data_IF_588933644359
#
_entry.id   IF_588933644359
#
_cell.length_a   1.000
_cell.length_b   1.000
_cell.length_c   1.000
_cell.angle_alpha   90.00
_cell.angle_beta   90.00
_cell.angle_gamma   90.00
#
_symmetry.space_group_name_H-M   'P 1'
#
loop_
_entity.id
_entity.type
_entity.pdbx_description
1 polymer ?
#
# COMPACT_ATOMS: atom_id res chain seq x y z
N UNK A 1 -9.91 21.00 -16.50
CA UNK A 1 -9.48 21.91 -15.59
C UNK A 1 -10.21 22.04 -14.43
N UNK A 2 -9.08 22.87 -13.24
CA UNK A 2 -9.30 22.44 -12.05
C UNK A 2 -10.47 23.15 -11.33
N UNK A 3 -11.76 21.56 -10.94
CA UNK A 3 -12.71 22.15 -10.23
C UNK A 3 -12.89 21.63 -8.40
N UNK A 4 -11.91 22.12 -7.67
CA UNK A 4 -11.65 22.39 -6.21
C UNK A 4 -10.67 23.56 -6.17
N UNK A 5 -11.90 24.93 -5.58
CA UNK A 5 -11.36 25.88 -5.08
C UNK A 5 -10.24 25.68 -4.46
N UNK A 6 -9.27 26.66 -4.15
CA UNK A 6 -8.02 26.94 -4.27
C UNK A 6 -7.55 26.78 -2.01
N UNK A 7 -8.77 27.26 -1.85
CA UNK A 7 -9.32 27.16 -0.38
C UNK A 7 -9.45 25.88 0.74
N UNK A 8 -10.22 24.84 -0.30
CA UNK A 8 -10.35 23.39 -0.13
C UNK A 8 -8.60 22.85 -0.36
N UNK A 9 -7.89 22.85 -0.99
CA UNK A 9 -6.46 22.31 -1.16
C UNK A 9 -5.57 22.54 -0.03
N UNK A 10 -5.72 23.78 0.43
CA UNK A 10 -5.21 24.60 1.97
C UNK A 10 -6.01 23.65 2.96
N UNK A 11 -6.82 23.32 2.95
CA UNK A 11 -7.28 22.19 4.84
C UNK A 11 -7.46 21.26 4.14
N UNK A 12 -7.65 20.93 3.29
CA UNK A 12 -7.10 19.18 2.84
C UNK A 12 -5.55 18.83 2.27
N UNK A 13 -4.47 19.74 2.38
CA UNK A 13 -3.39 19.23 2.41
C UNK A 13 -2.87 18.52 1.12
N UNK A 14 -3.68 19.17 0.36
CA UNK A 14 -3.56 18.37 -1.55
C UNK A 14 -2.55 19.22 -2.39
N UNK A 15 -1.49 19.21 -2.19
CA UNK A 15 -0.28 19.96 -3.48
C UNK A 15 0.18 18.55 -4.09
N UNK A 16 -0.01 19.35 -5.13
CA UNK A 16 0.67 18.45 -6.20
C UNK A 16 2.11 18.39 -5.85
N UNK A 17 2.92 17.36 -6.04
CA UNK A 17 4.31 17.33 -4.85
C UNK A 17 4.96 17.00 -6.91
N UNK A 18 5.59 18.05 -7.48
CA UNK A 18 6.61 18.56 -9.06
C UNK A 18 7.31 16.67 -9.20
N UNK A 19 7.19 16.40 -10.38
CA UNK A 19 7.05 15.15 -10.91
C UNK A 19 9.19 14.93 -10.77
N UNK A 20 9.95 15.68 -10.73
CA UNK A 20 11.49 16.04 -10.28
C UNK A 20 11.64 15.72 -8.77
N UNK A 21 11.03 16.45 -8.17
CA UNK A 21 10.62 16.23 -6.33
C UNK A 21 11.10 15.20 -6.05
N UNK A 22 9.48 14.54 -6.36
CA UNK A 22 8.45 13.29 -6.25
C UNK A 22 10.14 12.16 -6.71
N UNK A 23 10.89 12.57 -7.37
CA UNK A 23 11.77 11.31 -8.40
C UNK A 23 13.11 11.45 -7.34
N UNK A 24 13.59 12.76 -6.95
CA UNK A 24 14.71 12.70 -6.73
C UNK A 24 14.59 11.99 -5.16
N UNK A 25 12.95 12.30 -4.49
CA UNK A 25 13.27 11.68 -3.30
C UNK A 25 13.10 10.24 -3.19
N UNK A 26 12.29 9.58 -3.99
CA UNK A 26 12.15 8.26 -4.19
C UNK A 26 14.02 7.34 -4.48
N UNK A 27 14.80 8.52 -5.02
CA UNK A 27 16.39 7.59 -5.57
C UNK A 27 17.17 7.84 -4.22
N UNK A 28 16.67 8.93 -3.23
CA UNK A 28 17.21 9.20 -2.39
C UNK A 28 17.18 8.23 -1.18
N UNK A 29 15.78 8.08 -0.75
CA UNK A 29 15.34 6.62 -0.40
C UNK A 29 15.46 5.51 -0.91
N UNK A 30 15.56 5.13 -1.64
CA UNK A 30 16.38 3.63 -2.49
C UNK A 30 17.73 3.86 -2.13
N UNK A 31 18.46 4.99 -2.22
CA UNK A 31 20.06 4.88 -2.20
C UNK A 31 20.38 4.32 -0.52
N UNK A 32 19.45 5.61 0.40
CA UNK A 32 20.04 4.83 1.40
C UNK A 32 19.14 3.43 2.00
N UNK A 33 18.20 3.58 1.82
CA UNK A 33 18.35 1.28 1.49
C UNK A 33 19.23 0.05 1.42
N UNK A 34 19.96 0.89 -0.03
CA UNK A 34 21.02 0.14 -0.92
C UNK A 34 22.21 0.16 0.07
N UNK A 35 22.38 1.51 0.87
CA UNK A 35 24.09 1.50 1.84
C UNK A 35 24.11 0.65 2.60
N UNK A 36 22.40 -0.09 3.17
CA UNK A 36 23.50 -1.27 3.70
C UNK A 36 23.75 -3.23 3.06
N UNK A 37 23.66 -2.41 1.76
CA UNK A 37 24.30 -4.30 1.17
C UNK A 37 25.59 -3.40 0.14
N UNK A 38 25.42 -2.33 -0.25
CA UNK A 38 26.41 -1.26 -1.28
C UNK A 38 27.16 -0.42 -0.27
N UNK A 39 28.56 -0.53 -1.04
CA UNK A 39 28.99 0.69 -0.79
C UNK A 39 28.38 2.30 -1.63
N UNK A 40 28.62 3.23 -0.46
CA UNK A 40 27.76 4.68 -1.20
C UNK A 40 27.74 5.04 -2.61
N UNK A 41 28.98 4.69 -3.23
CA UNK A 41 29.03 5.27 -4.58
C UNK A 41 28.24 4.10 -5.12
N UNK A 42 28.42 2.66 -5.31
CA UNK A 42 27.73 1.36 -5.61
C UNK A 42 26.04 1.88 -5.66
N UNK A 43 25.50 2.18 -4.07
CA UNK A 43 24.40 2.54 -4.10
C UNK A 43 23.72 3.84 -4.56
N UNK A 44 24.29 5.02 -4.75
CA UNK A 44 24.33 6.20 -5.60
C UNK A 44 24.04 5.60 -7.09
N UNK A 45 24.92 5.20 -7.59
CA UNK A 45 25.12 4.96 -8.91
C UNK A 45 23.82 4.07 -9.29
N UNK A 46 23.49 3.19 -8.70
CA UNK A 46 22.74 1.84 -9.39
C UNK A 46 21.17 3.08 -8.72
N UNK A 47 20.75 3.75 -7.85
CA UNK A 47 19.41 4.55 -6.87
C UNK A 47 19.30 5.79 -8.38
N UNK A 48 20.64 6.51 -8.63
CA UNK A 48 20.26 7.62 -9.60
C UNK A 48 20.73 7.76 -11.15
N UNK A 49 21.41 6.95 -11.21
CA UNK A 49 21.52 6.16 -12.65
C UNK A 49 20.85 5.70 -13.40
N UNK A 50 20.02 4.02 -12.92
CA UNK A 50 19.98 3.31 -12.89
C UNK A 50 21.11 2.21 -13.61
N UNK A 51 22.27 2.49 -13.02
CA UNK A 51 23.34 1.69 -13.72
C UNK A 51 23.86 0.70 -12.65
N UNK A 52 23.95 -0.64 -13.03
CA UNK A 52 24.84 -1.70 -12.35
C UNK A 52 26.23 -1.91 -12.70
N UNK A 53 26.81 -0.56 -13.04
CA UNK A 53 28.51 -0.56 -13.44
C UNK A 53 28.81 -0.87 -12.45
N UNK A 54 29.54 -2.07 -12.50
CA UNK A 54 31.22 -1.97 -11.32
C UNK A 54 30.42 -2.71 -10.26
N UNK A 55 29.09 -3.19 -10.59
CA UNK A 55 28.58 -4.56 -9.32
C UNK A 55 29.01 -6.07 -10.26
N UNK A 56 29.35 -7.03 -9.29
CA UNK A 56 29.74 -8.14 -9.77
C UNK A 56 28.46 -8.80 -9.86
N UNK A 57 28.38 -10.30 -10.22
CA UNK A 57 27.00 -11.26 -10.65
C UNK A 57 26.55 -11.56 -8.86
N UNK A 58 27.36 -11.81 -8.08
CA UNK A 58 26.97 -11.91 -6.82
C UNK A 58 26.22 -10.78 -6.22
N UNK A 59 27.00 -9.66 -6.12
CA UNK A 59 26.19 -7.97 -5.57
C UNK A 59 24.46 -7.96 -6.49
N UNK A 60 24.97 -8.19 -8.02
CA UNK A 60 23.66 -8.08 -9.00
C UNK A 60 22.07 -9.11 -8.22
N UNK A 61 22.79 -10.53 -8.09
CA UNK A 61 21.56 -11.20 -7.41
C UNK A 61 21.01 -11.17 -6.25
N UNK A 62 21.71 -10.42 -5.51
CA UNK A 62 21.43 -10.17 -3.99
C UNK A 62 20.99 -9.14 -4.16
N UNK A 63 21.05 -7.68 -4.77
CA UNK A 63 20.37 -6.29 -4.71
C UNK A 63 19.22 -6.19 -5.59
N UNK A 64 19.42 -7.67 -6.64
CA UNK A 64 17.79 -7.85 -7.49
C UNK A 64 16.75 -8.73 -6.19
N UNK A 65 17.27 -9.54 -5.69
CA UNK A 65 16.50 -10.41 -4.41
C UNK A 65 15.93 -9.41 -3.43
N UNK A 66 16.97 -8.00 -3.07
CA UNK A 66 16.41 -7.18 -1.52
C UNK A 66 15.42 -6.59 -2.23
N UNK A 67 15.30 -6.03 -4.05
CA UNK A 67 14.41 -5.14 -4.16
C UNK A 67 13.12 -5.97 -5.10
N UNK A 68 13.29 -7.37 -5.26
CA UNK A 68 11.86 -7.78 -5.05
C UNK A 68 11.40 -7.78 -3.15
N UNK A 69 12.05 -8.26 -2.39
CA UNK A 69 11.36 -8.35 -1.52
C UNK A 69 11.10 -7.06 -0.62
N UNK A 70 11.54 -6.10 -0.48
CA UNK A 70 11.32 -4.48 -0.31
C UNK A 70 9.80 -4.15 -0.13
N UNK A 71 9.71 -3.01 1.13
CA UNK A 71 8.40 -2.75 1.62
C UNK A 71 8.19 -1.38 1.76
N UNK A 72 8.11 -0.95 0.83
CA UNK A 72 7.72 1.00 0.63
C UNK A 72 6.08 1.45 1.35
N UNK A 73 5.86 1.95 1.85
CA UNK A 73 4.63 2.69 2.99
C UNK A 73 5.15 4.48 2.30
N UNK A 74 3.44 5.08 1.83
CA UNK A 74 3.09 6.33 1.94
C UNK A 74 1.99 6.44 2.91
N UNK A 75 2.13 7.05 3.85
CA UNK A 75 0.89 6.82 5.13
C UNK A 75 -0.04 7.71 5.12
N UNK A 76 0.52 8.42 3.89
CA UNK A 76 -0.64 10.03 3.57
C UNK A 76 -0.34 9.84 1.87
N UNK A 77 -1.04 9.24 1.34
CA UNK A 77 -0.48 8.86 -0.41
C UNK A 77 -1.49 9.61 -1.26
N UNK A 78 -2.34 9.93 -0.71
CA UNK A 78 -3.12 11.17 -1.55
C UNK A 78 -3.15 10.27 -3.05
N UNK A 79 -3.16 11.28 -3.96
CA UNK A 79 -2.94 10.80 -5.49
C UNK A 79 -2.13 9.86 -5.75
N UNK A 80 -1.36 9.16 -4.98
CA UNK A 80 -0.39 8.23 -5.21
C UNK A 80 0.98 8.78 -5.88
N UNK A 81 1.45 10.07 -5.79
CA UNK A 81 2.55 10.81 -6.64
C UNK A 81 3.92 9.81 -6.42
N UNK A 82 4.11 9.33 -4.56
CA UNK A 82 5.37 9.40 -4.35
C UNK A 82 5.19 7.55 -4.94
N UNK A 83 4.04 7.00 -4.81
CA UNK A 83 3.80 5.29 -5.17
C UNK A 83 4.28 4.76 -6.48
N UNK A 84 3.70 5.79 -7.44
CA UNK A 84 4.34 5.71 -8.89
C UNK A 84 5.48 6.50 -8.90
N UNK A 85 6.36 7.45 -8.65
CA UNK A 85 7.76 7.32 -8.44
C UNK A 85 8.61 6.46 -7.75
N UNK A 86 7.96 5.62 -6.91
CA UNK A 86 8.83 4.06 -6.56
C UNK A 86 8.60 3.16 -7.48
N UNK A 87 7.46 3.42 -7.99
CA UNK A 87 7.04 1.83 -9.11
C UNK A 87 8.45 2.68 -10.07
N UNK A 88 8.52 3.40 -10.96
CA UNK A 88 9.36 3.47 -11.94
C UNK A 88 10.63 3.20 -11.39
N UNK A 89 11.69 3.87 -10.33
CA UNK A 89 12.94 3.95 -9.56
C UNK A 89 12.76 2.20 -9.44
N UNK A 90 11.95 1.42 -9.32
CA UNK A 90 11.90 -0.39 -8.50
C UNK A 90 12.34 -0.62 -10.02
N UNK A 91 11.64 -0.09 -10.96
CA UNK A 91 11.57 -1.17 -12.36
C UNK A 91 12.53 -0.74 -12.93
N UNK A 92 13.01 0.85 -13.26
CA UNK A 92 14.52 1.14 -13.92
C UNK A 92 15.40 0.16 -13.16
N UNK A 93 15.89 0.09 -11.60
CA UNK A 93 17.04 -0.68 -11.22
C UNK A 93 16.90 -1.88 -11.31
N UNK A 94 15.53 -2.66 -11.56
CA UNK A 94 15.02 -3.87 -11.61
C UNK A 94 15.98 -4.52 -13.37
N UNK A 95 15.34 -3.63 -14.27
CA UNK A 95 16.00 -3.82 -14.91
C UNK A 95 17.44 -3.85 -15.20
N UNK A 96 18.03 -2.86 -14.82
CA UNK A 96 19.53 -2.39 -14.83
C UNK A 96 20.31 -3.59 -14.18
N UNK A 97 19.54 -4.33 -13.14
CA UNK A 97 19.94 -5.58 -12.53
C UNK A 97 20.07 -6.86 -13.35
N UNK A 98 19.54 -6.34 -14.68
CA UNK A 98 19.06 -7.74 -15.47
C UNK A 98 17.95 -8.40 -15.02
N UNK A 99 16.82 -8.42 -14.89
CA UNK A 99 15.44 -8.51 -14.47
C UNK A 99 14.73 -8.91 -15.90
N UNK A 100 15.00 -9.89 -16.75
CA UNK A 100 14.08 -10.10 -17.78
C UNK A 100 12.69 -9.70 -17.97
N UNK A 101 11.77 -9.99 -16.83
CA UNK A 101 10.64 -10.07 -16.57
C UNK A 101 9.50 -8.60 -17.66
N UNK A 102 8.69 -9.61 -18.34
CA UNK A 102 7.92 -8.50 -19.48
C UNK A 102 7.88 -7.41 -18.73
N UNK A 103 7.80 -5.97 -18.41
CA UNK A 103 7.76 -4.94 -18.20
C UNK A 103 6.57 -4.35 -16.92
N UNK A 104 4.98 -5.45 -18.04
CA UNK A 104 3.83 -5.28 -17.19
C UNK A 104 4.17 -5.98 -16.47
N UNK A 105 4.64 -7.26 -16.20
CA UNK A 105 4.65 -8.11 -15.33
C UNK A 105 5.21 -8.07 -14.00
N UNK A 106 6.33 -6.83 -14.38
CA UNK A 106 7.33 -6.30 -13.44
C UNK A 106 6.42 -5.26 -12.61
N UNK A 107 5.79 -4.08 -13.23
CA UNK A 107 5.21 -3.69 -12.45
C UNK A 107 3.59 -4.01 -11.70
N UNK A 108 3.46 -5.24 -12.22
CA UNK A 108 2.70 -5.67 -11.34
C UNK A 108 3.03 -6.33 -10.14
N UNK A 109 4.38 -6.71 -10.06
CA UNK A 109 4.90 -7.56 -8.87
C UNK A 109 5.34 -6.64 -7.76
N UNK A 110 5.97 -4.95 -8.23
CA UNK A 110 6.05 -3.80 -7.91
C UNK A 110 4.79 -3.41 -6.58
N UNK A 111 4.00 -3.37 -7.53
CA UNK A 111 2.93 -2.87 -6.97
C UNK A 111 2.00 -3.57 -6.03
N UNK A 112 1.98 -4.81 -6.59
CA UNK A 112 1.11 -5.57 -5.41
C UNK A 112 2.03 -6.48 -4.14
N UNK A 113 3.58 -6.58 -4.02
CA UNK A 113 4.37 -7.02 -3.62
C UNK A 113 5.21 -5.77 -2.66
N UNK A 114 5.45 -4.66 -3.15
CA UNK A 114 6.30 -3.79 -2.88
C UNK A 114 5.41 -2.47 -1.95
N UNK A 115 4.30 -2.08 -2.79
CA UNK A 115 4.49 -0.37 -2.65
C UNK A 115 2.57 -1.08 -1.65
N UNK A 116 2.71 0.58 -0.38
CA UNK A 116 1.47 0.10 0.81
C UNK A 116 1.91 1.91 0.64
N UNK A 117 0.22 2.11 0.58
CA UNK A 117 -0.14 3.75 1.09
C UNK A 117 -1.60 3.11 1.71
N UNK A 118 -1.64 4.83 2.48
CA UNK A 118 -2.55 4.58 2.86
C UNK A 118 -3.16 6.60 3.45
N UNK A 119 -4.43 6.61 3.08
CA UNK A 119 -4.83 8.15 2.65
C UNK A 119 -6.47 8.39 4.00
N UNK A 120 -6.13 9.46 4.48
CA UNK A 120 -7.70 9.61 5.21
C UNK A 120 -8.93 9.74 4.18
N UNK A 121 -8.49 10.45 2.69
CA UNK A 121 -9.28 10.92 2.06
C UNK A 121 -9.91 9.67 0.97
N UNK A 122 -11.41 8.78 1.28
CA UNK A 122 -11.14 7.71 0.42
C UNK A 122 -11.28 8.24 -1.46
N UNK A 123 -11.50 9.72 -1.39
CA UNK A 123 -11.23 9.40 -2.78
C UNK A 123 -9.86 9.57 -3.25
N UNK A 124 -9.26 9.90 -2.89
CA UNK A 124 -7.74 10.37 -2.61
C UNK A 124 -7.20 8.62 -3.00
N UNK A 125 -7.62 7.76 -1.91
CA UNK A 125 -7.25 6.22 -2.10
C UNK A 125 -7.83 5.58 -3.87
N UNK A 126 -9.06 6.40 -3.88
CA UNK A 126 -9.64 5.33 -5.10
C UNK A 126 -8.51 6.18 -6.25
N UNK A 127 -8.21 7.41 -6.25
CA UNK A 127 -7.45 8.14 -7.58
C UNK A 127 -6.13 7.48 -7.50
N UNK A 128 -5.56 7.24 -6.14
CA UNK A 128 -4.00 6.46 -6.32
C UNK A 128 -3.91 4.92 -6.99
N UNK A 129 -5.30 4.24 -6.51
CA UNK A 129 -5.82 2.79 -7.14
C UNK A 129 -5.66 3.25 -8.45
N UNK A 130 -6.34 3.96 -9.32
CA UNK A 130 -6.90 3.50 -10.59
C UNK A 130 -5.47 4.49 -11.23
N UNK A 131 -4.55 5.19 -10.54
CA UNK A 131 -3.38 5.62 -11.08
C UNK A 131 -2.60 4.28 -11.42
N UNK A 132 -2.32 3.74 -10.47
CA UNK A 132 -1.67 2.50 -9.99
C UNK A 132 -2.31 1.27 -11.60
N UNK A 133 -3.40 1.22 -11.36
CA UNK A 133 -4.25 0.41 -12.20
C UNK A 133 -3.62 0.94 -13.76
N UNK A 134 -3.76 2.06 -14.26
CA UNK A 134 -3.46 2.72 -15.40
C UNK A 134 -1.91 2.66 -15.48
N UNK A 135 -1.07 2.50 -14.79
CA UNK A 135 0.70 1.98 -15.15
C UNK A 135 0.28 0.87 -15.61
N UNK A 136 -0.30 -0.04 -15.29
CA UNK A 136 -0.29 -1.53 -16.23
C UNK A 136 -1.06 -1.41 -17.16
N UNK A 137 -2.14 -0.56 -17.34
CA UNK A 137 -2.85 -0.89 -18.48
C UNK A 137 -2.31 -0.34 -19.43
N UNK A 138 -1.28 1.01 -19.87
CA UNK A 138 -1.16 1.72 -20.69
C UNK A 138 0.42 1.07 -21.41
N UNK A 139 0.54 -0.46 -21.29
CA UNK A 139 1.51 -1.16 -21.24
C UNK A 139 0.50 -2.09 -22.65
N UNK A 140 -0.12 -1.72 -22.85
CA UNK A 140 -1.67 -2.32 -23.82
C UNK A 140 -1.13 -2.49 -25.41
N UNK A 141 -0.10 -2.11 -25.64
CA UNK A 141 0.71 -2.37 -26.69
C UNK A 141 0.78 -4.24 -27.24
N UNK A 142 0.55 -4.96 -26.44
CA UNK A 142 1.46 -6.62 -26.57
C UNK A 142 0.18 -7.32 -25.81
N UNK A 143 -1.00 -7.04 -25.59
CA UNK A 143 -2.17 -7.67 -24.35
C UNK A 143 -2.96 -7.64 -25.85
N UNK A 144 -4.00 -9.14 -26.04
CA UNK A 144 -4.93 -9.54 -26.62
C UNK A 144 -6.17 -8.60 -25.90
N UNK A 145 -7.36 -8.63 -26.08
CA UNK A 145 -8.25 -7.68 -25.75
C UNK A 145 -8.92 -8.61 -24.47
N UNK A 146 -8.82 -10.05 -24.42
CA UNK A 146 -9.28 -11.00 -23.35
C UNK A 146 -8.39 -11.18 -22.54
N UNK A 147 -7.02 -10.27 -22.03
CA UNK A 147 -6.13 -10.37 -21.63
C UNK A 147 -6.71 -9.21 -20.16
N UNK A 148 -6.99 -8.20 -21.28
CA UNK A 148 -7.21 -7.12 -20.62
C UNK A 148 -8.16 -6.85 -19.33
N UNK A 149 -9.32 -8.00 -19.36
CA UNK A 149 -10.33 -8.15 -18.28
C UNK A 149 -9.66 -8.80 -17.23
N UNK A 150 -8.59 -9.51 -17.19
CA UNK A 150 -8.11 -9.92 -15.80
C UNK A 150 -7.35 -8.67 -15.13
N UNK A 151 -7.30 -8.10 -15.49
CA UNK A 151 -6.44 -6.66 -14.60
C UNK A 151 -7.62 -5.88 -13.68
N UNK A 152 -8.04 -6.41 -12.98
CA UNK A 152 -9.10 -6.16 -12.09
C UNK A 152 -8.14 -5.21 -10.99
N UNK A 153 -9.00 -4.06 -10.44
CA UNK A 153 -8.82 -3.50 -9.67
C UNK A 153 -8.97 -3.60 -7.86
N UNK A 154 -9.38 -5.08 -7.39
CA UNK A 154 -9.99 -5.84 -6.28
C UNK A 154 -8.44 -5.91 -5.28
N UNK A 155 -7.23 -6.65 -6.86
CA UNK A 155 -5.85 -6.52 -5.95
C UNK A 155 -5.62 -5.88 -5.61
N UNK A 156 -5.68 -4.38 -6.08
CA UNK A 156 -4.68 -3.13 -4.82
C UNK A 156 -5.43 -2.59 -3.80
N UNK A 157 -6.68 -3.36 -3.29
CA UNK A 157 -7.66 -2.30 -2.36
C UNK A 157 -6.87 -3.10 -1.02
N UNK A 158 -5.91 -3.90 -1.07
CA UNK A 158 -5.38 -4.46 0.21
C UNK A 158 -3.72 -3.40 0.79
N UNK A 159 -3.09 -2.72 -0.86
CA UNK A 159 -2.43 -2.53 -0.42
C UNK A 159 -2.27 -0.94 -0.12
N UNK A 160 -3.29 -0.36 -0.71
CA UNK A 160 -3.90 1.00 -0.26
C UNK A 160 -5.48 1.45 -0.04
N UNK A 161 -4.91 1.54 1.02
CA UNK A 161 -6.62 1.46 2.08
C UNK A 161 -6.69 2.91 2.85
N UNK A 162 -7.69 3.07 2.93
CA UNK A 162 -8.27 4.40 3.51
C UNK A 162 -8.07 4.04 5.38
N UNK A 163 -7.84 5.53 5.89
CA UNK A 163 -7.64 5.56 7.62
C UNK A 163 -7.09 6.33 8.01
N UNK A 164 -7.17 6.84 9.24
CA UNK A 164 -6.18 7.58 9.86
C UNK A 164 -4.98 7.24 10.22
N UNK A 165 -3.77 7.63 9.91
CA UNK A 165 -1.89 7.30 9.77
C UNK A 165 -1.90 7.23 11.06
N UNK A 166 -1.89 8.33 11.72
CA UNK A 166 -1.50 8.91 12.82
C UNK A 166 -2.04 8.61 14.09
N UNK A 167 -3.40 7.96 14.68
CA UNK A 167 -4.04 8.40 15.95
C UNK A 167 -4.31 6.77 16.25
N UNK A 168 -3.96 6.81 17.22
CA UNK A 168 -5.08 5.67 18.28
C UNK A 168 -6.02 5.53 18.85
N UNK A 169 -6.63 6.64 18.19
CA UNK A 169 -8.19 7.37 18.92
C UNK A 169 -9.05 7.14 17.75
N UNK A 170 -10.46 7.02 18.06
CA UNK A 170 -11.31 7.38 17.02
C UNK A 170 -12.47 7.89 17.82
N UNK A 171 -12.47 9.13 17.39
CA UNK A 171 -13.44 10.51 18.54
C UNK A 171 -12.20 10.93 19.76
N UNK A 172 -12.95 10.65 20.75
CA UNK A 172 -13.09 10.53 21.97
C UNK A 172 -12.23 8.94 22.99
N UNK A 173 -12.54 8.06 21.87
CA UNK A 173 -11.99 6.41 22.66
C UNK A 173 -10.96 6.32 22.19
N UNK A 174 -9.65 6.24 23.27
CA UNK A 174 -8.51 5.30 23.16
C UNK A 174 -8.81 3.68 22.48
N UNK A 175 -7.81 3.79 21.12
CA UNK A 175 -7.97 2.33 20.86
C UNK A 175 -6.84 1.52 21.86
N UNK A 176 -6.74 0.66 22.74
CA UNK A 176 -5.78 -0.19 23.36
C UNK A 176 -5.52 -1.38 22.60
N UNK A 177 -4.82 -1.02 21.64
CA UNK A 177 -4.00 -2.05 20.53
C UNK A 177 -3.00 -3.24 21.93
N UNK A 178 -2.86 -3.46 23.24
CA UNK A 178 -2.58 -3.82 23.88
C UNK A 178 -3.24 -4.82 24.29
N UNK A 179 -4.65 -4.65 24.78
CA UNK A 179 -5.47 -5.06 25.69
C UNK A 179 -6.36 -6.39 24.79
N UNK A 180 -6.69 -6.67 23.14
CA UNK A 180 -7.10 -7.18 22.65
C UNK A 180 -6.58 -8.67 22.07
N UNK A 181 -4.79 -9.40 22.96
CA UNK A 181 -4.43 -10.54 22.53
C UNK A 181 -5.35 -12.00 22.92
N UNK A 182 -6.10 -11.94 23.41
CA UNK A 182 -7.61 -13.60 23.81
C UNK A 182 -8.48 -13.16 22.41
N UNK A 183 -9.57 -12.18 22.29
CA UNK A 183 -10.26 -12.40 21.53
C UNK A 183 -9.91 -11.69 20.07
N UNK A 184 -8.83 -10.82 19.72
CA UNK A 184 -8.24 -10.11 18.35
C UNK A 184 -7.32 -11.63 18.34
N UNK A 185 -7.03 -12.31 18.84
CA UNK A 185 -6.36 -13.79 18.07
C UNK A 185 -7.16 -14.46 17.31
N UNK A 186 -8.50 -14.63 17.14
CA UNK A 186 -9.11 -15.70 16.34
C UNK A 186 -9.59 -14.44 14.85
N UNK A 187 -9.64 -13.14 15.35
CA UNK A 187 -9.81 -12.48 14.48
C UNK A 187 -8.68 -12.65 13.55
N UNK A 188 -7.23 -12.31 13.96
CA UNK A 188 -6.07 -11.82 13.13
C UNK A 188 -5.83 -13.32 12.40
N UNK A 189 -6.27 -14.52 13.09
CA UNK A 189 -5.81 -16.15 12.16
C UNK A 189 -6.69 -15.94 11.55
N UNK A 190 -8.09 -15.53 10.90
CA UNK A 190 -9.06 -15.74 10.05
C UNK A 190 -8.39 -14.72 9.07
N UNK A 191 -8.01 -13.39 9.31
CA UNK A 191 -7.76 -12.40 8.81
C UNK A 191 -6.48 -12.68 7.79
N UNK A 192 -5.79 -13.50 8.60
CA UNK A 192 -4.01 -14.38 8.01
C UNK A 192 -4.38 -15.06 6.79
N UNK A 193 -5.65 -16.03 7.37
CA UNK A 193 -5.63 -16.95 6.27
C UNK A 193 -6.55 -16.75 5.19
N UNK A 194 -7.42 -15.47 5.25
CA UNK A 194 -8.00 -14.71 4.01
C UNK A 194 -6.59 -14.11 3.19
N UNK A 195 -5.76 -13.65 3.59
CA UNK A 195 -4.86 -12.95 2.65
C UNK A 195 -3.99 -13.66 2.38
N UNK A 196 -3.34 -14.55 2.90
CA UNK A 196 -2.87 -15.86 2.71
C UNK A 196 -3.16 -16.65 1.10
N UNK A 197 -4.68 -16.92 1.28
CA UNK A 197 -5.48 -17.17 0.32
C UNK A 197 -5.70 -16.45 -0.76
N UNK A 198 -5.86 -15.04 0.01
CA UNK A 198 -6.07 -14.13 -1.14
C UNK A 198 -4.40 -14.00 -1.93
N UNK A 199 -3.39 -13.86 -1.24
CA UNK A 199 -2.07 -14.27 -1.67
C UNK A 199 -1.42 -14.96 -3.07
N UNK A 200 -2.00 -16.47 -2.66
CA UNK A 200 -1.87 -17.79 -3.17
C UNK A 200 -3.19 -17.61 -4.60
N UNK A 201 -3.99 -16.87 -4.45
CA UNK A 201 -4.83 -16.60 -5.35
C UNK A 201 -4.32 -15.99 -6.38
N UNK A 202 -3.60 -14.88 -5.94
CA UNK A 202 -2.62 -13.70 -6.75
C UNK A 202 -1.16 -14.82 -7.37
N UNK A 203 -0.81 -15.82 -6.44
CA UNK A 203 0.08 -16.15 -7.55
C UNK A 203 -0.26 -17.31 -8.64
N UNK A 204 -1.18 -17.87 -8.32
CA UNK A 204 -1.88 -18.93 -9.28
C UNK A 204 -2.58 -17.86 -10.60
N UNK A 205 -2.93 -16.99 -10.59
CA UNK A 205 -3.49 -16.36 -11.99
C UNK A 205 -4.42 -16.54 -12.26
N UNK A 206 -5.29 -16.81 -10.61
CA UNK A 206 -6.74 -17.28 -10.59
C UNK A 206 -7.62 -16.59 -12.18
N UNK A 207 -8.57 -17.17 -12.73
CA UNK A 207 -9.75 -16.21 -13.48
C UNK A 207 -10.35 -16.07 -13.06
N UNK A 208 -10.69 -16.40 -11.36
CA UNK A 208 -11.99 -16.34 -11.13
C UNK A 208 -12.40 -14.80 -10.07
N UNK A 209 -12.27 -13.84 -10.91
CA UNK A 209 -12.18 -12.46 -10.11
C UNK A 209 -13.71 -12.65 -9.49
N UNK A 210 -15.26 -13.23 -9.52
CA UNK A 210 -15.75 -13.15 -8.16
C UNK A 210 -15.16 -13.88 -6.69
N UNK A 211 -14.16 -15.22 -6.70
CA UNK A 211 -13.65 -15.39 -5.45
C UNK A 211 -12.98 -14.54 -4.90
N UNK A 212 -11.90 -13.86 -5.92
CA UNK A 212 -11.35 -12.22 -5.31
C UNK A 212 -12.11 -11.71 -4.59
N UNK A 213 -13.10 -11.53 -5.03
CA UNK A 213 -14.22 -10.18 -4.73
C UNK A 213 -14.69 -11.20 -3.47
N UNK A 214 -14.96 -12.40 -2.81
CA UNK A 214 -15.67 -12.97 -2.19
C UNK A 214 -14.37 -12.98 -0.77
N UNK A 215 -13.64 -13.11 -1.31
CA UNK A 215 -12.45 -12.74 0.17
C UNK A 215 -12.44 -11.46 0.51
N UNK A 216 -12.16 -10.31 -0.65
CA UNK A 216 -12.46 -9.15 0.22
C UNK A 216 -13.30 -8.82 0.69
N UNK A 217 -14.82 -9.28 0.55
CA UNK A 217 -15.81 -9.09 1.54
C UNK A 217 -15.66 -9.41 2.68
N UNK A 218 -15.12 -10.91 2.55
CA UNK A 218 -14.74 -11.40 3.76
C UNK A 218 -13.85 -10.78 4.74
N UNK A 219 -12.99 -10.36 3.88
CA UNK A 219 -11.66 -9.57 5.00
C UNK A 219 -12.09 -8.51 5.84
N UNK A 220 -12.75 -7.57 4.80
CA UNK A 220 -13.40 -6.49 5.32
C UNK A 220 -14.74 -6.53 6.42
N UNK A 221 -15.17 -7.97 6.08
CA UNK A 221 -16.50 -8.19 7.41
C UNK A 221 -15.58 -8.40 8.59
N UNK A 222 -14.34 -9.52 8.11
CA UNK A 222 -13.36 -9.58 9.61
C UNK A 222 -12.65 -8.40 10.57
N UNK A 223 -12.29 -7.30 9.57
CA UNK A 223 -11.99 -6.00 9.84
C UNK A 223 -13.04 -5.31 10.76
N UNK A 224 -14.90 -5.47 10.11
CA UNK A 224 -15.33 -4.63 10.96
C UNK A 224 -15.61 -5.49 12.05
N UNK A 225 -15.63 -6.41 12.10
CA UNK A 225 -16.00 -7.34 13.35
C UNK A 225 -14.99 -6.97 14.52
N UNK A 226 -13.88 -6.75 14.31
CA UNK A 226 -12.78 -6.44 14.81
C UNK A 226 -12.42 -5.38 15.67
N UNK A 227 -13.04 -4.23 14.32
CA UNK A 227 -13.05 -2.94 14.92
C UNK A 227 -14.09 -2.40 15.98
N UNK A 228 -15.53 -2.96 15.93
CA UNK A 228 -16.29 -3.12 16.74
C UNK A 228 -15.89 -3.87 18.04
N UNK A 229 -15.17 -4.75 17.98
CA UNK A 229 -14.81 -5.29 19.44
C UNK A 229 -14.16 -4.44 19.82
N UNK A 230 -12.79 -4.32 19.27
CA UNK A 230 -11.86 -3.30 20.01
C UNK A 230 -12.64 -2.13 20.90
N UNK A 231 -13.76 -1.03 19.90
CA UNK A 231 -14.42 -0.40 20.46
C UNK A 231 -15.36 -0.85 21.60
N UNK A 232 -15.79 -1.39 21.57
CA UNK A 232 -16.45 -2.56 23.09
C UNK A 232 -15.91 -2.65 24.19
N UNK A 233 -14.70 -2.50 24.22
CA UNK A 233 -13.74 -2.68 25.46
C UNK A 233 -13.74 -1.16 26.27
N UNK A 234 -13.66 -0.23 25.41
CA UNK A 234 -13.57 0.88 25.92
C UNK A 234 -15.07 1.78 26.32
N UNK A 235 -14.89 2.55 27.43
CA UNK A 235 -15.82 3.11 28.10
C UNK A 235 -16.40 4.18 27.20
N UNK A 236 -15.51 5.09 26.86
CA UNK A 236 -16.00 6.02 25.64
C UNK A 236 -16.60 5.43 24.42
N UNK A 237 -15.76 3.79 23.61
CA UNK A 237 -16.12 3.16 22.41
C UNK A 237 -17.41 2.38 22.71
N UNK A 238 -17.67 2.57 23.33
CA UNK A 238 -18.98 1.51 24.19
C UNK A 238 -20.51 2.58 23.62
N UNK A 239 -19.91 4.19 24.45
CA UNK A 239 -21.18 5.17 23.96
C UNK A 239 -20.89 5.45 22.67
N UNK A 240 -20.34 5.80 22.18
CA UNK A 240 -19.87 6.17 20.82
C UNK A 240 -20.12 5.01 19.65
N UNK A 241 -20.56 3.48 19.78
CA UNK A 241 -21.08 2.57 19.25
C UNK A 241 -22.61 2.76 19.71
N UNK A 242 -23.45 2.95 20.88
CA UNK A 242 -24.90 3.14 21.02
C UNK A 242 -25.22 4.34 20.45
N UNK A 243 -24.59 4.95 20.53
CA UNK A 243 -24.94 6.93 19.94
C UNK A 243 -25.66 6.32 18.66
N UNK A 244 -24.26 5.66 17.37
CA UNK A 244 -23.95 5.99 16.23
C UNK A 244 -23.79 4.67 15.76
N UNK A 245 -24.34 3.13 16.19
CA UNK A 245 -23.71 2.01 15.23
C UNK A 245 -24.35 1.86 14.05
N UNK A 246 -25.58 2.33 13.69
CA UNK A 246 -26.27 2.61 12.25
C UNK A 246 -25.31 3.17 11.50
N UNK A 247 -24.88 4.14 11.73
CA UNK A 247 -24.21 5.43 10.66
C UNK A 247 -22.79 4.82 10.18
N UNK A 248 -22.44 3.67 11.55
CA UNK A 248 -20.79 3.08 11.62
C UNK A 248 -21.24 2.58 10.51
N UNK A 249 -22.30 0.98 10.57
CA UNK A 249 -22.73 -0.15 9.49
C UNK A 249 -22.42 -0.23 8.99
N UNK A 250 -23.35 1.60 7.80
CA UNK A 250 -22.94 1.86 6.71
C UNK A 250 -21.62 2.41 6.13
N UNK A 251 -21.21 3.19 7.33
CA UNK A 251 -19.81 3.74 6.67
C UNK A 251 -18.62 2.69 6.56
N UNK A 252 -18.86 1.61 7.41
CA UNK A 252 -17.39 0.29 7.76
C UNK A 252 -18.14 -1.17 6.24
N UNK A 253 -19.07 -0.50 5.75
CA UNK A 253 -19.89 -1.52 4.89
C UNK A 253 -18.66 -1.00 3.57
N UNK A 254 -18.87 0.29 3.49
CA UNK A 254 -18.14 0.73 1.93
C UNK A 254 -16.36 1.13 1.99
N UNK A 255 -15.81 1.83 3.56
CA UNK A 255 -15.08 2.25 3.22
C UNK A 255 -14.14 1.17 4.14
N UNK A 256 -14.77 0.10 5.01
CA UNK A 256 -13.88 -0.79 6.07
C UNK A 256 -13.81 0.84 7.21
N UNK A 257 -12.98 0.34 8.10
CA UNK A 257 -12.66 0.90 9.15
C UNK A 257 -11.76 2.25 8.89
N UNK A 258 -12.02 3.55 9.84
CA UNK A 258 -11.96 4.62 9.18
C UNK A 258 -10.54 4.85 9.74
N UNK A 259 -9.73 4.34 11.10
CA UNK A 259 -8.45 3.81 11.40
C UNK A 259 -7.49 3.22 10.62
N UNK A 260 -6.50 3.20 10.13
CA UNK A 260 -5.63 2.19 9.51
C UNK A 260 -5.05 1.74 10.74
N UNK A 261 -6.05 -0.07 11.05
CA UNK A 261 -5.45 -0.51 11.75
C UNK A 261 -3.90 -1.45 11.59
N UNK A 262 -3.09 -1.21 11.48
CA UNK A 262 -1.66 -1.20 11.00
C UNK A 262 -1.48 -2.67 10.71
N UNK A 263 -1.43 -3.53 12.04
CA UNK A 263 -0.96 -4.71 12.31
C UNK A 263 -2.02 -6.14 11.88
N UNK A 264 -3.30 -5.47 10.80
CA UNK A 264 -4.41 -5.97 10.51
C UNK A 264 -4.17 -5.90 8.97
N UNK A 265 -4.02 -4.67 8.52
CA UNK A 265 -3.93 -4.32 7.34
C UNK A 265 -2.67 -4.41 6.43
N UNK A 266 -1.26 -4.53 7.38
CA UNK A 266 -0.04 -4.79 6.38
C UNK A 266 0.72 -5.90 7.65
N UNK A 267 -0.13 -7.11 8.03
CA UNK A 267 0.28 -8.01 8.72
C UNK A 267 1.02 -8.54 8.24
N UNK A 268 1.19 -8.85 6.86
CA UNK A 268 2.30 -9.53 5.82
C UNK A 268 3.64 -8.89 6.01
N UNK A 269 3.87 -7.51 6.34
CA UNK A 269 4.95 -6.21 6.64
C UNK A 269 5.23 -6.79 7.79
N UNK A 270 4.51 -6.83 9.25
CA UNK A 270 4.77 -6.45 10.37
C UNK A 270 5.72 -8.16 10.93
N UNK A 271 4.95 -9.10 10.29
CA UNK A 271 5.56 -10.08 10.70
C UNK A 271 7.00 -10.68 10.33
N UNK A 272 7.41 -9.53 9.64
CA UNK A 272 9.16 -9.94 9.25
C UNK A 272 9.72 -9.02 9.84
N UNK A 273 9.55 -7.63 9.62
CA UNK A 273 10.38 -6.41 10.43
C UNK A 273 9.95 -5.04 9.95
N UNK A 274 8.38 -4.82 9.49
CA UNK A 274 7.64 -3.49 9.26
C UNK A 274 8.34 -3.54 7.68
N UNK A 275 8.17 -1.96 7.49
CA UNK A 275 8.13 -1.12 6.56
C UNK A 275 9.47 -0.83 6.70
N UNK A 276 10.39 -1.35 5.02
CA UNK A 276 11.57 -0.69 4.56
C UNK A 276 11.83 0.47 4.61
N UNK A 277 11.28 0.73 3.78
CA UNK A 277 11.26 2.91 3.33
C UNK A 277 9.72 2.83 3.82
N UNK A 278 9.85 4.20 4.61
CA UNK A 278 8.36 5.16 4.74
C UNK A 278 8.61 6.48 3.79
N UNK A 279 7.99 6.67 3.33
CA UNK A 279 7.87 8.11 1.97
C UNK A 279 6.54 8.51 2.18
N UNK A 280 6.97 10.12 2.18
CA UNK A 280 5.72 10.86 2.55
C UNK A 280 6.25 12.29 1.88
N UNK A 281 5.35 13.01 1.78
CA UNK A 281 5.57 14.72 1.70
C UNK A 281 5.60 15.13 3.42
N UNK A 282 6.35 15.45 3.70
CA UNK A 282 6.26 16.09 4.96
C UNK A 282 5.24 16.92 5.26
N UNK A 283 4.44 16.77 6.55
CA UNK A 283 3.31 18.20 6.62
C UNK A 283 3.97 19.56 6.64
N UNK A 284 3.35 19.95 5.51
CA UNK A 284 3.65 21.59 5.52
C UNK A 284 3.12 22.59 6.83
N UNK A 285 4.61 22.93 7.73
CA UNK A 285 4.21 24.11 8.35
C UNK A 285 3.62 24.75 8.66
#
# INVERSE_FOLDING_TARGET
ENYINVTERKQKGAFYTKKYVVQFMCRLALKSYLERFLSPQKALRLACAQDATGLNDGEKKEILKVLKEIKVLDPACGSGAYLQGMMRELEGMRVALGDRTNRANLRREIILNNLHGVDIDPAAVWICKIRLWLNLINLKKEYKKEEAKEFLLPQLTFRIRTGESLLDKWEDAELNRWGIERQAGIFWEKQRQLLEEKRKEHELYSKEAKKSEEIENEILEVERKLFIAIMKEGREGRKILEEKIKEYEELLKDYGPPLCLWDTYFHDVFKDSGFDIVIMNPPRS
#
